data_IF_169643462397
#
_entry.id   IF_169643462397
#
_cell.length_a   1.000
_cell.length_b   1.000
_cell.length_c   1.000
_cell.angle_alpha   90.00
_cell.angle_beta   90.00
_cell.angle_gamma   90.00
#
_symmetry.space_group_name_H-M   'P 1'
#
loop_
_entity.id
_entity.type
_entity.pdbx_description
1 polymer ?
#
# COMPACT_ATOMS: atom_id res chain seq x y z
N UNK A 1 28.51 27.31 -29.02
CA UNK A 1 28.52 28.66 -28.04
C UNK A 1 27.33 28.01 -26.89
N UNK A 2 27.99 26.87 -26.28
CA UNK A 2 28.36 27.55 -24.66
C UNK A 2 27.32 26.29 -24.00
N UNK A 3 27.48 25.45 -23.09
CA UNK A 3 28.18 25.49 -21.99
C UNK A 3 26.85 26.14 -20.70
N UNK A 4 26.39 25.09 -19.91
CA UNK A 4 26.66 24.58 -18.50
C UNK A 4 25.84 23.76 -17.68
N UNK A 5 25.67 22.74 -17.17
CA UNK A 5 25.85 22.70 -15.75
C UNK A 5 24.91 23.34 -14.74
N UNK A 6 23.75 22.41 -13.59
CA UNK A 6 24.38 21.72 -13.19
C UNK A 6 23.19 21.82 -11.96
N UNK A 7 23.08 19.70 -11.75
CA UNK A 7 22.69 19.27 -10.58
C UNK A 7 21.73 20.09 -9.90
N UNK A 8 20.49 19.60 -8.82
CA UNK A 8 20.77 18.56 -8.47
C UNK A 8 19.34 17.68 -7.98
N UNK A 9 19.38 16.57 -6.87
CA UNK A 9 18.80 15.65 -6.21
C UNK A 9 17.10 15.76 -6.23
N UNK A 10 16.58 14.18 -6.40
CA UNK A 10 15.59 13.56 -6.27
C UNK A 10 16.19 12.13 -5.51
N UNK A 11 16.08 12.45 -3.83
CA UNK A 11 15.95 11.09 -3.44
C UNK A 11 15.07 9.87 -3.57
N UNK A 12 15.93 9.05 -4.42
CA UNK A 12 14.68 7.68 -4.57
C UNK A 12 14.84 6.91 -3.41
N UNK A 13 13.90 6.84 -2.73
CA UNK A 13 13.89 6.06 -1.51
C UNK A 13 13.36 4.67 -2.01
N UNK A 14 14.05 4.23 -1.51
CA UNK A 14 14.14 2.62 -0.96
C UNK A 14 12.54 2.06 -1.49
N UNK A 15 12.83 1.37 -2.47
CA UNK A 15 11.24 -0.04 -2.85
C UNK A 15 11.67 -1.01 -2.29
N UNK A 16 11.53 -1.40 -0.85
CA UNK A 16 11.47 -3.16 -0.61
C UNK A 16 10.14 -3.84 -1.26
N UNK A 17 10.40 -4.39 -2.30
CA UNK A 17 9.36 -5.67 -2.68
C UNK A 17 9.50 -6.85 -1.81
N UNK A 18 8.48 -6.90 -1.10
CA UNK A 18 7.94 -7.74 -0.10
C UNK A 18 6.76 -8.39 -1.24
N UNK A 19 6.90 -10.07 -1.68
CA UNK A 19 5.92 -10.64 -2.39
C UNK A 19 6.29 -11.66 -0.89
N UNK A 20 4.49 -12.30 -1.32
CA UNK A 20 4.22 -12.97 -0.51
C UNK A 20 4.41 -14.85 -1.19
N UNK A 21 4.81 -15.92 0.62
CA UNK A 21 4.46 -16.70 -0.17
C UNK A 21 3.44 -17.78 -0.72
N UNK A 22 3.70 -17.95 -1.75
CA UNK A 22 2.48 -18.96 -2.36
C UNK A 22 2.66 -20.52 -1.62
N UNK A 23 1.79 -21.17 -0.22
CA UNK A 23 1.25 -22.04 0.20
C UNK A 23 1.86 -23.42 -1.63
N UNK A 24 2.50 -24.72 -0.86
CA UNK A 24 2.07 -25.90 -1.33
C UNK A 24 2.33 -26.62 -0.16
N UNK A 25 1.41 -26.85 0.13
CA UNK A 25 1.12 -28.63 0.94
C UNK A 25 1.94 -29.47 0.61
N UNK A 26 3.15 -30.18 1.25
CA UNK A 26 3.51 -31.04 1.36
C UNK A 26 4.15 -32.08 3.09
N UNK A 27 3.23 -32.37 3.76
CA UNK A 27 3.56 -32.19 5.35
C UNK A 27 3.99 -33.60 4.80
N UNK A 28 5.54 -34.22 5.37
CA UNK A 28 6.02 -35.20 5.75
C UNK A 28 6.68 -35.18 7.48
N UNK A 29 6.00 -35.60 8.24
CA UNK A 29 6.72 -35.20 9.52
C UNK A 29 7.37 -36.43 9.87
N UNK A 30 8.22 -36.28 9.99
CA UNK A 30 9.23 -37.04 11.15
C UNK A 30 10.31 -35.86 11.92
N UNK A 31 9.87 -35.68 13.11
CA UNK A 31 9.96 -35.12 14.12
C UNK A 31 11.37 -35.80 14.87
N UNK A 32 11.88 -34.65 15.14
CA UNK A 32 13.09 -35.26 16.73
C UNK A 32 13.49 -36.46 16.76
N UNK A 33 15.29 -36.25 17.24
CA UNK A 33 15.97 -35.26 18.29
C UNK A 33 16.63 -35.79 18.57
N UNK A 34 18.10 -35.16 18.41
CA UNK A 34 18.83 -34.32 19.29
C UNK A 34 20.27 -35.21 20.00
N UNK A 35 21.67 -35.39 20.07
CA UNK A 35 22.23 -35.50 21.28
C UNK A 35 23.92 -36.64 20.36
N UNK A 36 24.77 -36.04 20.19
CA UNK A 36 26.24 -35.75 20.89
C UNK A 36 26.35 -36.75 21.87
N UNK A 37 27.82 -37.17 21.62
CA UNK A 37 28.54 -37.83 22.39
C UNK A 37 29.21 -38.95 21.70
N UNK A 38 30.39 -38.38 20.60
CA UNK A 38 31.56 -39.07 21.51
C UNK A 38 32.14 -39.80 22.13
N UNK A 39 32.44 -41.11 21.23
CA UNK A 39 34.62 -41.22 21.78
C UNK A 39 34.93 -42.56 21.19
N UNK A 40 36.02 -41.96 20.52
CA UNK A 40 37.41 -42.96 20.63
C UNK A 40 37.05 -44.35 20.74
N UNK A 41 37.87 -45.08 19.81
CA UNK A 41 38.50 -46.18 19.90
C UNK A 41 38.10 -47.47 19.47
N UNK A 42 38.42 -48.56 18.28
CA UNK A 42 39.66 -49.61 18.30
C UNK A 42 39.27 -49.90 16.98
N UNK A 43 40.26 -49.69 16.10
CA UNK A 43 40.99 -50.79 15.22
C UNK A 43 40.50 -51.82 16.18
N UNK A 44 40.02 -52.99 14.92
CA UNK A 44 40.97 -54.41 14.40
C UNK A 44 40.16 -54.60 13.06
N UNK A 45 40.58 -55.09 12.10
CA UNK A 45 41.62 -55.97 11.35
C UNK A 45 40.65 -57.03 11.58
N UNK A 46 40.01 -57.24 10.40
CA UNK A 46 40.05 -58.82 9.73
C UNK A 46 41.01 -59.76 9.81
N UNK A 47 40.98 -60.56 11.31
CA UNK A 47 42.18 -61.13 10.96
C UNK A 47 41.10 -63.02 11.12
N UNK A 48 40.85 -63.17 9.85
CA UNK A 48 40.88 -64.88 9.58
C UNK A 48 41.90 -65.55 9.95
N UNK A 49 41.35 -66.08 11.30
CA UNK A 49 42.43 -66.79 12.40
C UNK A 49 41.70 -68.75 11.75
N UNK A 50 42.06 -69.47 10.60
CA UNK A 50 42.49 -70.60 11.05
C UNK A 50 43.41 -70.75 11.90
N UNK A 51 42.54 -71.70 12.89
CA UNK A 51 43.59 -72.14 14.55
C UNK A 51 42.91 -74.03 13.45
N UNK A 52 44.22 -74.75 12.75
CA UNK A 52 44.47 -75.95 12.65
C UNK A 52 44.87 -75.73 14.49
N UNK A 53 43.91 -77.47 14.91
CA UNK A 53 44.77 -77.50 16.20
C UNK A 53 44.62 -79.23 16.05
N UNK A 54 46.35 -79.39 15.90
CA UNK A 54 46.61 -80.88 15.05
C UNK A 54 46.27 -81.45 16.58
N UNK A 55 46.41 -83.27 15.75
CA UNK A 55 46.52 -84.29 16.53
C UNK A 55 47.76 -84.07 17.78
N UNK A 56 47.02 -84.54 19.06
CA UNK A 56 47.96 -85.32 19.62
C UNK A 56 47.90 -86.95 20.39
N UNK A 57 48.52 -87.23 19.48
CA UNK A 57 48.39 -89.05 20.00
C UNK A 57 48.40 -89.22 21.34
N UNK A 58 48.01 -90.21 22.04
CA UNK A 58 48.44 -91.03 23.16
C UNK A 58 46.81 -91.73 23.29
N UNK A 59 47.03 -93.42 22.67
CA UNK A 59 47.46 -94.37 23.44
C UNK A 59 46.94 -94.67 24.91
N UNK A 60 46.21 -95.54 24.82
CA UNK A 60 45.91 -96.50 25.81
C UNK A 60 45.29 -96.15 27.34
N UNK A 61 44.27 -96.34 27.70
CA UNK A 61 44.21 -97.15 28.67
C UNK A 61 42.28 -97.59 28.75
N UNK A 62 42.26 -98.56 29.22
CA UNK A 62 40.88 -99.30 29.90
C UNK A 62 40.55 -98.30 31.10
N UNK A 63 39.48 -97.47 31.40
CA UNK A 63 38.69 -97.18 32.56
C UNK A 63 37.41 -97.07 32.31
N UNK A 64 36.54 -98.55 32.91
CA UNK A 64 34.51 -98.09 32.65
C UNK A 64 33.77 -97.03 33.23
N UNK A 65 34.56 -95.04 33.01
CA UNK A 65 34.04 -94.47 33.73
C UNK A 65 33.31 -93.09 33.16
N UNK A 66 33.73 -93.27 31.34
CA UNK A 66 33.30 -92.56 30.17
C UNK A 66 31.60 -92.44 30.00
N UNK A 67 31.08 -93.75 30.03
CA UNK A 67 29.77 -93.88 29.98
C UNK A 67 28.84 -93.10 30.87
N UNK A 68 29.59 -92.87 32.07
CA UNK A 68 29.07 -92.33 33.40
C UNK A 68 28.97 -90.50 33.30
N UNK A 69 29.60 -90.42 32.65
CA UNK A 69 29.94 -88.89 32.12
C UNK A 69 29.27 -88.61 30.92
N UNK A 70 28.83 -89.46 29.88
CA UNK A 70 28.30 -89.03 29.11
C UNK A 70 26.47 -89.12 29.10
N UNK A 71 25.74 -90.17 29.69
CA UNK A 71 24.85 -90.30 30.38
C UNK A 71 24.44 -89.23 31.52
N UNK A 72 25.11 -88.67 32.55
CA UNK A 72 24.77 -87.43 32.77
C UNK A 72 24.91 -86.09 32.03
N UNK A 73 26.03 -85.61 31.16
CA UNK A 73 25.21 -85.01 30.43
C UNK A 73 24.33 -84.90 30.06
N UNK A 74 24.25 -86.23 29.14
CA UNK A 74 22.51 -86.83 28.27
C UNK A 74 21.46 -86.49 29.35
N UNK A 75 21.47 -86.05 30.38
CA UNK A 75 20.22 -86.36 31.44
C UNK A 75 20.00 -84.42 31.60
N UNK A 76 21.61 -83.83 31.82
CA UNK A 76 21.66 -82.46 31.65
C UNK A 76 20.82 -81.90 30.79
N UNK A 77 21.29 -82.22 29.57
CA UNK A 77 20.75 -81.64 28.16
C UNK A 77 19.72 -81.98 28.04
N UNK A 78 19.07 -83.20 28.56
CA UNK A 78 17.43 -83.51 28.59
C UNK A 78 16.34 -82.61 29.38
N UNK A 79 17.25 -82.35 30.55
CA UNK A 79 16.70 -81.57 31.15
C UNK A 79 17.22 -79.81 31.29
N UNK A 80 17.66 -79.71 30.40
CA UNK A 80 18.00 -78.36 29.78
C UNK A 80 17.14 -78.16 28.86
N UNK A 81 16.83 -79.29 27.64
CA UNK A 81 15.79 -79.21 26.63
C UNK A 81 14.20 -79.46 27.41
N UNK A 82 14.04 -79.65 28.41
CA UNK A 82 12.70 -80.19 28.85
C UNK A 82 12.58 -77.88 29.87
N UNK A 83 13.54 -77.92 30.17
CA UNK A 83 14.03 -76.06 30.43
C UNK A 83 13.38 -74.99 29.35
N UNK A 84 13.92 -75.38 28.16
CA UNK A 84 13.78 -74.80 26.87
C UNK A 84 12.31 -74.87 26.42
N UNK A 85 12.22 -76.53 26.70
CA UNK A 85 10.33 -76.49 26.00
C UNK A 85 9.82 -75.65 26.83
N UNK A 86 9.90 -76.05 28.05
CA UNK A 86 8.88 -74.84 29.34
C UNK A 86 8.57 -73.87 28.91
N UNK A 87 10.04 -72.82 28.65
CA UNK A 87 10.22 -71.46 28.43
C UNK A 87 9.80 -71.26 26.94
N UNK A 88 9.57 -72.24 26.21
CA UNK A 88 8.94 -71.79 24.83
C UNK A 88 7.75 -72.25 24.57
N UNK A 89 7.27 -72.80 25.73
CA UNK A 89 5.47 -72.98 25.91
C UNK A 89 5.44 -71.62 26.89
N UNK A 90 6.02 -71.19 27.82
CA UNK A 90 5.43 -69.58 28.78
C UNK A 90 5.58 -68.93 27.43
N UNK A 91 6.37 -68.38 26.12
CA UNK A 91 6.53 -67.75 25.09
C UNK A 91 5.58 -67.87 24.24
N UNK A 92 4.88 -68.75 24.32
CA UNK A 92 3.82 -68.92 23.26
C UNK A 92 2.30 -68.45 24.02
N UNK A 93 2.42 -68.91 25.17
CA UNK A 93 1.01 -68.42 26.24
C UNK A 93 1.11 -67.11 26.38
N UNK A 94 2.35 -66.27 26.41
CA UNK A 94 2.58 -65.11 26.49
C UNK A 94 2.25 -64.34 24.97
N UNK A 95 2.29 -64.77 23.96
CA UNK A 95 1.93 -64.26 22.59
C UNK A 95 0.72 -64.50 22.51
N UNK A 96 0.06 -65.60 22.80
CA UNK A 96 -1.36 -65.94 22.91
C UNK A 96 -2.29 -64.55 23.71
N UNK A 97 -1.22 -64.72 24.77
CA UNK A 97 -2.25 -63.86 26.25
C UNK A 97 -2.21 -62.02 25.29
N UNK A 98 -1.08 -61.70 25.00
CA UNK A 98 -0.69 -60.43 24.40
C UNK A 98 -1.88 -59.95 23.07
N UNK A 99 -2.08 -60.96 21.79
CA UNK A 99 -2.70 -61.25 20.78
C UNK A 99 -4.34 -61.22 21.75
N UNK A 100 -4.93 -61.93 22.71
CA UNK A 100 -6.11 -61.61 23.46
C UNK A 100 -6.46 -60.09 23.47
N UNK A 101 -5.45 -59.75 24.68
CA UNK A 101 -5.16 -57.99 25.06
C UNK A 101 -5.28 -57.08 24.01
N UNK A 102 -4.75 -57.21 22.76
CA UNK A 102 -5.11 -56.91 21.78
C UNK A 102 -6.16 -56.69 21.07
N UNK A 103 -6.87 -57.64 21.40
CA UNK A 103 -8.30 -57.93 20.48
C UNK A 103 -9.08 -57.03 21.19
N UNK A 104 -8.81 -57.36 22.59
CA UNK A 104 -9.82 -56.83 24.24
C UNK A 104 -9.53 -55.15 23.84
N UNK A 105 -8.28 -54.49 23.75
CA UNK A 105 -8.38 -53.56 23.41
C UNK A 105 -8.87 -52.67 22.06
N UNK A 106 -8.73 -53.35 21.12
CA UNK A 106 -9.51 -52.94 19.56
C UNK A 106 -10.75 -53.05 19.97
N UNK A 107 -11.41 -54.02 20.90
CA UNK A 107 -13.00 -53.75 20.72
C UNK A 107 -13.23 -52.62 22.36
N UNK A 108 -12.52 -52.88 23.01
CA UNK A 108 -12.71 -51.54 24.15
C UNK A 108 -12.53 -49.91 23.06
N UNK A 109 -11.81 -50.14 22.45
CA UNK A 109 -11.72 -48.86 21.44
C UNK A 109 -12.68 -48.69 20.35
N UNK A 110 -13.25 -49.58 19.85
CA UNK A 110 -14.44 -49.08 18.95
C UNK A 110 -15.68 -49.33 19.56
N UNK A 111 -15.88 -49.57 20.79
CA UNK A 111 -16.68 -49.27 21.64
C UNK A 111 -17.01 -47.70 22.52
N UNK A 112 -15.52 -47.53 22.50
CA UNK A 112 -15.41 -46.31 23.00
C UNK A 112 -15.32 -44.81 21.47
N UNK A 113 -14.83 -45.05 20.92
CA UNK A 113 -14.92 -44.19 19.45
C UNK A 113 -16.45 -44.22 19.18
N UNK A 114 -17.08 -45.59 18.79
CA UNK A 114 -18.63 -45.21 18.97
C UNK A 114 -19.80 -44.83 19.94
N UNK A 115 -19.54 -44.67 21.08
CA UNK A 115 -19.95 -43.59 21.87
C UNK A 115 -19.77 -42.31 22.06
N UNK A 116 -18.54 -42.07 21.53
CA UNK A 116 -17.99 -40.59 21.23
C UNK A 116 -18.47 -40.10 20.24
N UNK A 117 -18.72 -41.05 18.76
CA UNK A 117 -19.24 -40.02 17.63
C UNK A 117 -20.51 -40.23 18.21
N UNK A 118 -21.28 -41.11 19.05
CA UNK A 118 -22.68 -40.75 19.09
C UNK A 118 -23.01 -39.54 19.87
N UNK A 119 -22.31 -39.77 20.81
CA UNK A 119 -22.26 -38.11 21.94
C UNK A 119 -21.89 -37.13 20.90
N UNK A 120 -20.98 -36.98 19.94
CA UNK A 120 -20.74 -35.77 19.17
C UNK A 120 -21.45 -35.68 18.21
N UNK A 121 -22.40 -36.50 17.45
CA UNK A 121 -23.40 -36.47 16.53
C UNK A 121 -24.75 -35.81 17.49
N UNK A 122 -25.01 -36.06 18.52
CA UNK A 122 -25.81 -35.64 19.02
C UNK A 122 -25.80 -33.85 19.35
N UNK A 123 -24.34 -33.45 19.80
CA UNK A 123 -23.75 -31.97 19.95
C UNK A 123 -23.16 -31.29 18.61
N UNK A 124 -23.34 -32.24 17.48
CA UNK A 124 -22.70 -31.66 16.55
C UNK A 124 -23.72 -30.24 15.39
N UNK A 125 -25.11 -30.84 15.35
CA UNK A 125 -26.11 -30.01 15.56
C UNK A 125 -26.21 -29.07 16.26
N UNK A 126 -25.99 -28.86 17.34
CA UNK A 126 -25.89 -27.30 18.48
C UNK A 126 -24.53 -26.69 17.93
N UNK A 127 -23.49 -27.36 17.78
CA UNK A 127 -22.23 -26.84 17.69
C UNK A 127 -21.94 -26.17 16.06
N UNK A 128 -22.41 -27.34 15.04
CA UNK A 128 -22.90 -26.48 13.82
C UNK A 128 -23.69 -25.24 13.80
N UNK A 129 -25.26 -25.02 14.12
CA UNK A 129 -25.85 -23.90 14.49
C UNK A 129 -25.15 -22.72 15.32
N UNK A 130 -24.30 -23.17 16.03
CA UNK A 130 -23.45 -21.72 16.95
C UNK A 130 -22.08 -21.24 15.92
N UNK A 131 -21.74 -21.95 15.76
CA UNK A 131 -20.54 -21.96 14.43
C UNK A 131 -21.22 -21.37 13.10
N UNK A 132 -22.69 -21.36 12.95
CA UNK A 132 -23.04 -21.07 11.66
C UNK A 132 -22.95 -19.15 12.05
N UNK A 133 -24.11 -19.37 13.14
CA UNK A 133 -23.65 -18.29 13.76
C UNK A 133 -22.61 -17.26 14.11
N UNK A 134 -21.62 -17.44 14.44
CA UNK A 134 -20.72 -16.95 14.88
C UNK A 134 -20.01 -16.39 13.63
N UNK A 135 -19.85 -17.21 12.56
CA UNK A 135 -19.58 -17.00 10.76
C UNK A 135 -20.44 -15.81 11.00
N UNK A 136 -21.84 -15.82 10.41
CA UNK A 136 -22.72 -14.61 10.08
C UNK A 136 -22.44 -13.77 10.74
N UNK A 137 -22.51 -13.51 12.02
CA UNK A 137 -21.96 -12.55 13.11
C UNK A 137 -20.84 -11.63 12.54
N UNK A 138 -19.63 -12.45 12.34
CA UNK A 138 -18.23 -12.20 11.84
C UNK A 138 -18.52 -11.93 10.26
N UNK A 139 -19.46 -12.10 9.48
CA UNK A 139 -19.65 -11.82 7.77
C UNK A 139 -20.24 -10.68 7.94
N UNK A 140 -21.55 -10.25 8.89
CA UNK A 140 -21.48 -9.03 8.79
C UNK A 140 -21.30 -8.15 9.49
N UNK A 141 -20.20 -8.00 10.44
CA UNK A 141 -19.31 -7.22 10.97
C UNK A 141 -18.57 -6.70 9.98
N UNK A 142 -17.75 -7.53 9.10
CA UNK A 142 -16.85 -7.43 8.31
C UNK A 142 -17.80 -6.79 7.28
N UNK A 143 -18.90 -6.78 6.73
CA UNK A 143 -19.60 -6.37 5.76
C UNK A 143 -19.96 -4.99 6.37
N UNK A 144 -20.47 -4.74 7.64
CA UNK A 144 -20.50 -2.95 7.47
C UNK A 144 -19.49 -2.48 7.43
N UNK A 145 -18.71 -2.89 8.37
CA UNK A 145 -16.91 -2.01 8.43
C UNK A 145 -16.77 -1.82 6.90
N UNK A 146 -17.08 -2.52 5.66
CA UNK A 146 -16.87 -2.61 4.17
C UNK A 146 -17.94 -1.48 3.91
N UNK A 147 -19.04 -1.32 3.79
CA UNK A 147 -20.08 -0.91 3.78
C UNK A 147 -19.43 0.52 4.06
N UNK A 148 -19.38 1.07 5.45
CA UNK A 148 -18.78 2.20 5.89
C UNK A 148 -17.78 3.04 5.39
N UNK A 149 -16.57 1.77 5.09
CA UNK A 149 -15.20 2.29 4.46
C UNK A 149 -15.52 2.70 2.82
N UNK A 150 -16.48 2.05 1.96
CA UNK A 150 -16.95 2.47 0.66
C UNK A 150 -17.77 3.91 0.99
N UNK A 151 -18.58 4.04 1.93
CA UNK A 151 -19.34 5.77 1.72
C UNK A 151 -18.79 6.40 2.29
N UNK A 152 -17.70 6.51 3.60
CA UNK A 152 -16.60 7.38 3.61
C UNK A 152 -15.53 7.74 2.25
N UNK A 153 -15.30 7.03 1.55
CA UNK A 153 -14.59 7.09 0.32
C UNK A 153 -15.59 7.68 -0.61
N UNK A 154 -16.57 7.42 -1.31
CA UNK A 154 -17.79 8.23 -1.61
C UNK A 154 -18.09 9.13 -1.15
N UNK A 155 -18.40 9.74 -0.16
CA UNK A 155 -18.58 10.72 1.08
C UNK A 155 -17.07 11.94 0.77
N UNK A 156 -15.94 11.56 0.85
CA UNK A 156 -14.49 12.28 0.47
C UNK A 156 -14.10 12.20 -1.03
N UNK A 157 -14.61 11.76 -2.19
CA UNK A 157 -14.32 11.81 -3.41
C UNK A 157 -15.35 12.60 -3.90
N UNK A 158 -17.23 12.74 -2.98
CA UNK A 158 -17.73 14.29 -3.62
C UNK A 158 -17.66 15.23 -2.83
N UNK A 159 -16.94 15.10 -1.73
CA UNK A 159 -15.98 16.33 -0.96
C UNK A 159 -15.15 17.07 -2.02
N UNK A 160 -14.04 15.95 -1.67
CA UNK A 160 -12.74 16.44 -2.88
C UNK A 160 -13.47 16.98 -4.51
N UNK A 161 -14.41 16.55 -5.14
CA UNK A 161 -14.77 17.25 -6.08
C UNK A 161 -16.00 18.42 -5.80
N UNK A 162 -16.19 18.77 -4.72
CA UNK A 162 -16.90 19.95 -4.46
C UNK A 162 -15.99 20.92 -3.79
N UNK A 163 -14.51 20.81 -3.20
CA UNK A 163 -14.01 21.56 -3.09
C UNK A 163 -13.11 21.98 -4.51
N UNK A 164 -13.04 21.19 -5.60
CA UNK A 164 -12.53 21.40 -7.20
C UNK A 164 -13.47 22.23 -7.29
N UNK A 165 -14.94 21.97 -7.35
CA UNK A 165 -15.55 23.11 -8.38
C UNK A 165 -15.79 24.39 -7.43
N UNK A 166 -15.28 24.43 -6.38
CA UNK A 166 -15.70 25.66 -5.49
C UNK A 166 -14.49 26.56 -5.92
N UNK A 167 -12.82 26.00 -6.07
CA UNK A 167 -12.08 26.11 -6.17
C UNK A 167 -12.21 26.97 -7.81
N UNK A 168 -12.56 26.33 -8.38
CA UNK A 168 -12.73 26.77 -10.05
C UNK A 168 -13.73 27.59 -10.16
N UNK A 169 -14.76 27.93 -8.97
CA UNK A 169 -16.01 28.76 -9.18
C UNK A 169 -15.10 30.20 -8.52
N UNK A 170 -14.31 30.03 -7.37
CA UNK A 170 -13.96 31.56 -6.73
C UNK A 170 -12.52 31.71 -8.04
N UNK A 171 -11.99 30.98 -9.16
CA UNK A 171 -11.00 31.48 -9.88
C UNK A 171 -11.97 32.14 -10.67
N UNK A 172 -12.88 31.78 -11.39
CA UNK A 172 -13.94 32.06 -12.32
C UNK A 172 -14.08 33.58 -11.65
N UNK A 173 -14.63 33.68 -10.59
CA UNK A 173 -15.47 34.58 -10.56
C UNK A 173 -14.15 35.95 -10.18
N UNK A 174 -12.78 35.89 -9.50
CA UNK A 174 -11.85 37.01 -9.80
C UNK A 174 -11.40 37.05 -11.00
N UNK A 175 -11.34 36.16 -12.06
CA UNK A 175 -11.39 36.43 -13.27
C UNK A 175 -11.99 37.57 -13.95
N UNK A 176 -13.60 37.44 -13.63
CA UNK A 176 -14.80 38.15 -14.03
C UNK A 176 -14.48 39.47 -13.45
N UNK A 177 -14.44 39.05 -11.72
CA UNK A 177 -14.24 40.79 -11.09
C UNK A 177 -12.33 41.77 -12.26
N UNK A 178 -11.43 40.73 -12.30
CA UNK A 178 -10.62 41.53 -13.25
C UNK A 178 -11.36 42.08 -14.74
N UNK A 179 -11.69 41.21 -15.34
CA UNK A 179 -12.38 41.53 -16.33
C UNK A 179 -13.48 43.14 -16.23
N UNK A 180 -14.22 43.02 -15.36
CA UNK A 180 -14.90 44.09 -15.11
C UNK A 180 -14.25 45.19 -14.37
N UNK A 181 -13.16 45.40 -13.88
CA UNK A 181 -12.19 46.22 -13.67
C UNK A 181 -11.99 46.86 -15.06
N UNK A 182 -11.22 46.14 -15.93
CA UNK A 182 -10.45 46.15 -16.74
C UNK A 182 -11.50 46.65 -17.97
N UNK A 183 -12.81 46.57 -18.49
CA UNK A 183 -13.95 46.73 -19.02
C UNK A 183 -13.99 48.78 -18.48
N UNK A 184 -14.33 48.20 -16.98
CA UNK A 184 -14.62 49.72 -16.59
C UNK A 184 -13.07 50.77 -16.78
N UNK A 185 -12.02 50.22 -16.24
CA UNK A 185 -11.50 51.43 -16.66
C UNK A 185 -11.11 51.88 -18.37
N UNK A 186 -11.33 50.86 -18.97
CA UNK A 186 -11.31 51.54 -20.93
C UNK A 186 -12.81 52.36 -21.08
N UNK A 187 -13.88 51.92 -20.63
CA UNK A 187 -14.50 52.89 -20.54
C UNK A 187 -14.46 53.90 -20.14
N UNK A 188 -14.21 54.28 -18.48
CA UNK A 188 -13.48 55.60 -17.90
C UNK A 188 -12.50 56.28 -18.69
N UNK A 189 -11.90 55.51 -19.32
CA UNK A 189 -10.50 56.20 -20.65
C UNK A 189 -10.97 56.53 -21.85
N UNK A 190 -12.31 55.79 -22.05
CA UNK A 190 -12.74 56.11 -23.48
C UNK A 190 -13.56 57.77 -23.40
N UNK A 191 -14.56 57.84 -21.92
CA UNK A 191 -14.71 58.87 -21.37
C UNK A 191 -14.57 59.72 -21.66
N UNK A 192 -12.87 59.72 -20.45
CA UNK A 192 -12.34 60.80 -20.66
C UNK A 192 -11.61 61.38 -22.21
N UNK A 193 -11.20 60.89 -22.70
CA UNK A 193 -10.94 61.10 -24.19
C UNK A 193 -11.91 61.57 -25.01
N UNK A 194 -13.36 61.51 -24.98
CA UNK A 194 -14.55 61.64 -25.29
C UNK A 194 -14.47 63.60 -24.73
N UNK A 195 -14.56 63.18 -23.40
CA UNK A 195 -14.62 64.76 -23.19
C UNK A 195 -13.53 65.66 -23.07
N UNK A 196 -12.10 65.06 -23.66
CA UNK A 196 -11.04 66.25 -24.11
C UNK A 196 -11.80 66.79 -25.72
N UNK A 197 -11.97 65.22 -26.39
CA UNK A 197 -12.30 66.13 -27.50
C UNK A 197 -13.43 66.95 -27.74
N UNK A 198 -14.26 66.61 -26.76
CA UNK A 198 -15.36 67.54 -27.43
C UNK A 198 -15.17 69.12 -26.55
N UNK A 199 -13.82 69.07 -25.57
CA UNK A 199 -13.67 70.06 -24.72
C UNK A 199 -12.87 71.16 -25.87
N UNK A 200 -12.13 69.88 -26.89
CA UNK A 200 -11.25 71.05 -28.10
C UNK A 200 -12.32 71.64 -29.05
N UNK A 201 -13.29 70.69 -29.57
CA UNK A 201 -14.22 71.09 -30.83
C UNK A 201 -14.56 72.35 -29.91
N UNK A 202 -14.99 72.63 -28.37
CA UNK A 202 -15.67 73.71 -27.74
C UNK A 202 -14.55 75.23 -27.63
N UNK A 203 -13.63 74.82 -27.43
CA UNK A 203 -12.29 75.93 -27.57
C UNK A 203 -12.48 76.38 -29.16
N UNK A 204 -12.43 75.60 -29.78
CA UNK A 204 -12.22 75.62 -31.48
C UNK A 204 -13.15 76.69 -31.59
N UNK A 205 -14.32 76.21 -31.57
CA UNK A 205 -15.52 77.06 -31.47
C UNK A 205 -15.67 78.36 -31.18
N UNK A 206 -15.02 78.94 -29.63
CA UNK A 206 -14.21 79.87 -29.09
C UNK A 206 -13.91 80.93 -29.89
N UNK A 207 -12.97 80.22 -30.16
CA UNK A 207 -11.49 80.91 -31.12
C UNK A 207 -12.47 81.18 -32.16
N UNK A 208 -13.04 80.79 -33.40
CA UNK A 208 -13.63 80.59 -34.16
C UNK A 208 -15.02 82.21 -33.94
N UNK A 209 -15.36 81.79 -32.50
CA UNK A 209 -16.51 82.94 -32.40
C UNK A 209 -15.57 84.75 -32.24
N UNK A 210 -14.55 84.42 -31.05
CA UNK A 210 -13.46 85.36 -31.14
C UNK A 210 -12.79 86.16 -32.49
N UNK A 211 -12.43 85.28 -33.04
CA UNK A 211 -12.04 85.83 -34.83
C UNK A 211 -12.84 86.44 -34.97
N UNK A 212 -14.15 86.23 -35.37
CA UNK A 212 -15.29 86.88 -35.90
C UNK A 212 -15.48 88.18 -35.64
N UNK A 213 -15.94 88.39 -34.26
CA UNK A 213 -15.67 89.21 -33.09
C UNK A 213 -14.73 90.44 -33.40
N UNK A 214 -13.21 90.24 -33.55
CA UNK A 214 -12.16 91.01 -34.07
C UNK A 214 -12.51 91.28 -35.24
N UNK A 215 -12.90 90.03 -36.32
CA UNK A 215 -12.97 90.64 -37.32
C UNK A 215 -13.68 92.12 -38.23
N UNK A 216 -15.30 91.84 -37.23
CA UNK A 216 -16.34 92.77 -37.05
C UNK A 216 -16.11 94.31 -36.69
N UNK A 217 -14.93 94.21 -35.53
CA UNK A 217 -14.75 95.08 -34.85
C UNK A 217 -13.76 96.07 -35.73
N UNK A 218 -12.53 95.00 -36.47
CA UNK A 218 -11.75 95.91 -37.58
C UNK A 218 -12.29 96.54 -38.21
N UNK A 219 -13.29 95.76 -38.98
CA UNK A 219 -14.33 96.06 -39.79
C UNK A 219 -14.97 97.60 -39.56
N UNK A 220 -15.99 97.47 -38.43
CA UNK A 220 -16.20 99.48 -37.87
C UNK A 220 -15.10 99.92 -37.80
N UNK A 221 -13.66 99.61 -37.46
CA UNK A 221 -12.78 100.58 -36.95
C UNK A 221 -12.49 101.40 -38.36
N UNK A 222 -12.39 100.27 -39.41
CA UNK A 222 -11.60 100.47 -41.04
C UNK A 222 -13.39 101.60 -41.36
N UNK A 223 -14.74 101.42 -40.86
CA UNK A 223 -15.26 102.37 -41.31
C UNK A 223 -15.38 103.56 -41.02
N UNK A 224 -15.06 103.36 -39.75
CA UNK A 224 -14.75 104.57 -38.77
C UNK A 224 -13.61 105.51 -38.96
N UNK A 225 -12.91 105.04 -39.33
CA UNK A 225 -11.37 105.55 -39.92
C UNK A 225 -11.99 106.09 -41.50
N UNK A 226 -12.39 105.24 -42.23
CA UNK A 226 -12.79 106.04 -43.26
C UNK A 226 -13.58 107.30 -43.77
N UNK A 227 -14.52 107.06 -42.46
CA UNK A 227 -15.55 108.39 -42.35
C UNK A 227 -14.68 109.43 -41.89
N UNK A 228 -13.69 109.10 -41.01
CA UNK A 228 -12.56 110.26 -40.53
C UNK A 228 -12.51 110.97 -41.63
N UNK A 229 -11.58 110.35 -42.65
CA UNK A 229 -10.81 110.73 -43.71
C UNK A 229 -11.97 111.27 -44.54
N UNK A 230 -12.93 110.28 -44.95
CA UNK A 230 -14.08 111.42 -46.18
C UNK A 230 -14.82 112.21 -45.46
N UNK A 231 -14.42 112.93 -44.10
CA UNK A 231 -15.01 113.98 -43.38
C UNK A 231 -16.50 113.77 -42.94
N UNK A 232 -17.10 112.66 -43.75
CA UNK A 232 -18.70 112.22 -43.24
C UNK A 232 -18.91 112.66 -42.21
N UNK A 233 -20.31 113.61 -41.76
CA UNK A 233 -21.09 114.14 -40.37
C UNK A 233 -19.34 115.04 -39.38
N UNK A 234 -18.83 115.84 -39.84
CA UNK A 234 -17.68 116.62 -39.89
C UNK A 234 -16.78 116.09 -38.66
N UNK A 235 -16.54 114.61 -38.57
CA UNK A 235 -16.26 113.81 -37.53
C UNK A 235 -14.55 114.17 -37.57
N UNK A 236 -13.84 115.18 -38.38
CA UNK A 236 -12.76 115.45 -38.53
C UNK A 236 -12.15 116.62 -37.54
N UNK A 237 -11.34 116.73 -36.27
CA UNK A 237 -11.34 117.96 -35.46
C UNK A 237 -10.23 118.63 -36.09
N UNK A 238 -11.34 119.87 -36.01
CA UNK A 238 -10.54 121.64 -36.89
C UNK A 238 -9.03 121.60 -36.02
N UNK A 239 -8.14 121.64 -36.83
CA UNK A 239 -7.30 122.08 -36.46
C UNK A 239 -6.89 123.89 -36.26
N UNK A 240 -6.84 124.25 -35.23
CA UNK A 240 -6.48 125.69 -34.84
C UNK A 240 -4.83 125.60 -35.06
N UNK A 241 -4.29 126.21 -36.32
CA UNK A 241 -2.62 126.69 -36.58
C UNK A 241 -3.09 128.09 -36.14
N UNK A 242 -2.14 128.22 -35.01
CA UNK A 242 -1.90 129.99 -34.98
C UNK A 242 -0.67 130.40 -35.63
N UNK A 243 -0.60 130.38 -37.11
CA UNK A 243 0.41 131.20 -37.63
C UNK A 243 1.16 132.49 -37.09
N UNK A 244 2.05 132.20 -35.50
CA UNK A 244 2.43 133.41 -35.59
C UNK A 244 3.37 134.62 -36.34
N UNK A 245 2.86 135.59 -36.62
CA UNK A 245 3.72 136.37 -36.74
C UNK A 245 4.24 137.74 -35.77
#
# INVERSE_FOLDING_TARGET
MGRSRSRSRSSSKRSKHKKRPTRSRSRSQSRMSSRQGSSRSARSRSRERKRNKHRLYSSSSSSSDDDLILRTKKREEKEKNNELEKQMKEKQKELEEKLIEEEVARRVEKLVARRVEEELEKRKDEIEVEVKRRVEEAKRLMERQMLEELEKQRAAELEAQRRKEEEERKKREELEAIMIENNRKIEEAQRKLAEEQLKLVEEQRKMLEAKQRLEEEDRLRKQQEQEVILNKKNARPKLSFSLGK
#
